data_IF_198030558127
#
_entry.id   IF_198030558127
#
_cell.length_a   1.000
_cell.length_b   1.000
_cell.length_c   1.000
_cell.angle_alpha   90.00
_cell.angle_beta   90.00
_cell.angle_gamma   90.00
#
_symmetry.space_group_name_H-M   'P 1'
#
loop_
_entity.id
_entity.type
_entity.pdbx_description
1 polymer ?
#
# COMPACT_ATOMS: atom_id res chain seq x y z
N UNK A 1 -24.56 13.39 9.15
CA UNK A 1 -23.85 12.24 9.65
C UNK A 1 -24.48 11.45 8.73
N UNK A 2 -23.32 10.21 8.36
CA UNK A 2 -23.22 9.39 7.40
C UNK A 2 -24.07 8.27 7.64
N UNK A 3 -25.57 7.79 6.94
CA UNK A 3 -26.28 6.48 7.04
C UNK A 3 -25.79 5.53 7.67
N UNK A 4 -24.62 5.02 6.82
CA UNK A 4 -23.96 3.71 6.99
C UNK A 4 -22.98 3.45 8.09
N UNK A 5 -22.43 5.21 8.95
CA UNK A 5 -21.62 4.58 9.90
C UNK A 5 -22.74 4.62 11.34
N UNK A 6 -24.20 5.10 11.23
CA UNK A 6 -25.16 5.09 11.96
C UNK A 6 -25.38 3.39 12.04
N UNK A 7 -25.77 2.91 11.40
CA UNK A 7 -26.28 1.33 10.51
C UNK A 7 -25.03 0.17 11.04
N UNK A 8 -23.60 0.52 11.50
CA UNK A 8 -22.70 -0.01 11.21
C UNK A 8 -22.04 0.15 12.56
N UNK A 9 -22.66 1.18 13.71
CA UNK A 9 -21.99 1.86 14.87
C UNK A 9 -21.80 1.16 15.93
N UNK A 10 -21.89 -0.65 15.83
CA UNK A 10 -21.95 -1.76 16.68
C UNK A 10 -20.61 -2.29 16.90
N UNK A 11 -19.75 -2.54 14.98
CA UNK A 11 -19.16 -3.02 14.27
C UNK A 11 -18.03 -2.23 13.74
N UNK A 12 -18.34 -1.07 14.44
CA UNK A 12 -17.23 0.38 14.05
C UNK A 12 -16.25 0.64 15.34
N UNK A 13 -15.35 -0.23 15.76
CA UNK A 13 -14.43 0.16 16.91
C UNK A 13 -13.65 1.46 16.81
N UNK A 14 -13.78 2.03 16.10
CA UNK A 14 -12.93 3.25 16.29
C UNK A 14 -13.20 4.34 14.89
N UNK A 15 -12.89 5.96 14.85
CA UNK A 15 -12.51 6.62 14.24
C UNK A 15 -10.97 6.86 14.02
N UNK A 16 -10.11 6.31 13.24
CA UNK A 16 -8.86 7.22 12.87
C UNK A 16 -8.67 8.57 12.15
N UNK A 17 -8.51 9.35 12.87
CA UNK A 17 -8.75 10.64 12.49
C UNK A 17 -7.23 11.13 12.38
N UNK A 18 -6.38 10.33 12.42
CA UNK A 18 -4.74 10.74 12.63
C UNK A 18 -3.89 10.04 11.45
N UNK A 19 -2.73 10.54 10.34
CA UNK A 19 -2.09 9.57 9.47
C UNK A 19 -0.93 9.37 10.65
N UNK A 20 -1.02 8.00 11.00
CA UNK A 20 0.62 7.36 11.59
C UNK A 20 0.73 5.77 11.17
N UNK A 21 0.32 5.74 9.99
CA UNK A 21 0.35 4.09 9.78
C UNK A 21 -0.65 2.87 9.82
N UNK A 22 -1.51 2.74 9.06
CA UNK A 22 -2.40 1.55 9.66
C UNK A 22 -1.82 -0.02 9.11
N UNK A 23 -1.13 -0.90 10.18
CA UNK A 23 -0.96 -2.13 9.49
C UNK A 23 -2.02 -2.93 9.46
N UNK A 24 -2.54 -3.48 8.94
CA UNK A 24 -3.74 -4.48 8.12
C UNK A 24 -2.87 -5.60 8.49
N UNK A 25 -2.64 -6.28 9.57
CA UNK A 25 -2.65 -7.66 9.86
C UNK A 25 -0.74 -7.86 9.15
N UNK A 26 -0.58 -9.37 9.19
CA UNK A 26 0.53 -10.02 8.92
C UNK A 26 0.48 -11.09 8.34
N UNK A 27 1.07 -11.06 7.57
CA UNK A 27 1.04 -12.63 6.27
C UNK A 27 2.02 -13.56 6.82
N UNK A 28 1.76 -14.31 7.74
CA UNK A 28 2.81 -15.47 8.70
C UNK A 28 3.24 -16.11 7.68
N UNK A 29 2.75 -16.30 6.74
CA UNK A 29 3.20 -17.72 6.16
C UNK A 29 4.71 -17.05 5.25
N UNK A 30 4.82 -15.38 5.20
CA UNK A 30 5.54 -15.19 3.56
C UNK A 30 6.19 -13.91 4.63
N UNK A 31 5.87 -13.50 6.29
CA UNK A 31 6.44 -12.04 6.57
C UNK A 31 7.99 -12.42 7.38
N UNK A 32 8.39 -13.69 6.88
CA UNK A 32 9.99 -13.96 7.11
C UNK A 32 10.80 -14.79 6.66
N UNK A 33 11.75 -15.56 6.34
CA UNK A 33 12.58 -16.12 5.36
C UNK A 33 12.46 -17.50 5.44
N UNK A 34 12.19 -18.22 7.12
CA UNK A 34 12.13 -19.14 6.94
C UNK A 34 10.31 -19.84 6.76
N UNK A 35 9.50 -18.57 6.88
CA UNK A 35 8.09 -19.20 6.13
C UNK A 35 8.07 -19.07 4.72
N UNK A 36 8.42 -18.19 4.35
CA UNK A 36 8.40 -18.00 3.09
C UNK A 36 8.81 -19.01 2.26
N UNK A 37 9.88 -19.59 2.58
CA UNK A 37 11.15 -21.10 2.33
C UNK A 37 10.04 -22.13 2.42
N UNK A 38 9.34 -22.36 3.85
CA UNK A 38 8.34 -23.12 3.94
C UNK A 38 6.97 -23.24 2.69
N UNK A 39 6.62 -22.31 2.48
CA UNK A 39 5.03 -21.48 2.09
C UNK A 39 5.42 -22.30 0.54
N UNK A 40 6.78 -21.64 0.36
CA UNK A 40 7.29 -22.07 -1.47
C UNK A 40 7.43 -23.43 -1.80
N UNK A 41 8.28 -24.22 -0.87
CA UNK A 41 8.41 -25.64 -0.83
C UNK A 41 6.74 -26.36 -0.39
N UNK A 42 5.64 -25.96 0.45
CA UNK A 42 4.95 -26.91 0.30
C UNK A 42 4.00 -26.31 -1.36
N UNK A 43 4.15 -25.31 -1.80
CA UNK A 43 3.94 -25.03 -3.15
C UNK A 43 4.76 -25.48 -4.57
N UNK A 44 5.38 -26.21 -4.04
CA UNK A 44 5.81 -26.94 -4.83
C UNK A 44 7.52 -26.26 -5.29
N UNK A 45 7.37 -25.14 -4.90
CA UNK A 45 8.52 -24.29 -5.93
C UNK A 45 9.60 -23.88 -5.47
N UNK A 46 10.78 -23.61 -6.13
CA UNK A 46 12.14 -24.07 -5.54
C UNK A 46 12.23 -22.70 -5.15
N UNK A 47 12.91 -22.46 -4.37
CA UNK A 47 13.48 -21.33 -3.58
C UNK A 47 14.16 -20.30 -4.95
N UNK A 48 14.91 -20.66 -5.97
CA UNK A 48 15.26 -20.15 -7.18
C UNK A 48 15.00 -19.89 -8.07
N UNK A 49 13.44 -20.57 -8.11
CA UNK A 49 12.39 -19.63 -8.77
C UNK A 49 11.47 -18.80 -8.37
N UNK A 50 12.28 -17.90 -6.71
CA UNK A 50 11.19 -17.26 -6.17
C UNK A 50 11.03 -16.13 -6.71
N UNK A 51 11.73 -15.76 -8.02
CA UNK A 51 11.44 -14.22 -8.38
C UNK A 51 10.95 -14.58 -9.52
N UNK A 52 10.13 -15.58 -10.31
CA UNK A 52 9.85 -15.70 -11.12
C UNK A 52 8.38 -15.60 -10.94
N UNK A 53 8.18 -16.79 -9.58
CA UNK A 53 6.75 -16.50 -9.02
C UNK A 53 6.63 -15.42 -8.17
N UNK A 54 7.27 -14.33 -7.71
CA UNK A 54 6.84 -12.87 -6.99
C UNK A 54 6.79 -11.68 -8.57
N UNK A 55 7.44 -12.01 -9.50
CA UNK A 55 7.37 -10.84 -10.44
C UNK A 55 6.02 -10.92 -10.66
N UNK A 56 5.42 -11.83 -11.72
CA UNK A 56 4.07 -11.74 -11.86
C UNK A 56 2.84 -11.40 -11.01
N UNK A 57 2.88 -12.23 -10.03
CA UNK A 57 1.74 -11.44 -8.89
C UNK A 57 2.18 -10.51 -7.71
N UNK A 58 3.17 -10.62 -7.18
CA UNK A 58 3.68 -9.33 -5.98
C UNK A 58 4.31 -8.14 -6.61
N UNK A 59 4.22 -7.98 -7.84
CA UNK A 59 4.75 -6.55 -7.95
C UNK A 59 4.40 -6.55 -9.37
N UNK A 60 3.73 -7.03 -10.80
CA UNK A 60 3.09 -6.77 -11.80
C UNK A 60 1.21 -6.34 -11.32
N UNK A 61 0.71 -7.67 -10.60
CA UNK A 61 -0.89 -7.25 -10.23
C UNK A 61 -0.74 -6.25 -9.44
N UNK A 62 -0.09 -6.35 -8.14
CA UNK A 62 -0.21 -5.43 -7.55
C UNK A 62 0.14 -3.61 -7.65
N UNK A 63 1.02 -3.64 -8.86
CA UNK A 63 1.11 -2.36 -9.57
C UNK A 63 0.48 -2.40 -10.53
N UNK A 64 -0.13 -3.07 -11.26
CA UNK A 64 -1.33 -2.61 -12.14
C UNK A 64 -2.73 -2.47 -11.37
N UNK A 65 -3.13 -3.00 -10.26
CA UNK A 65 -4.41 -2.49 -9.46
C UNK A 65 -4.07 -1.34 -9.09
N UNK A 66 -2.97 -0.45 -8.70
CA UNK A 66 -2.32 0.56 -7.83
C UNK A 66 -2.68 1.53 -8.90
N UNK A 67 -1.82 1.22 -10.57
CA UNK A 67 -2.29 1.69 -11.29
C UNK A 67 -3.78 2.23 -12.08
N UNK A 68 -4.57 1.38 -12.00
CA UNK A 68 -6.17 0.97 -11.96
C UNK A 68 -6.46 2.36 -11.29
N UNK A 69 -6.40 2.35 -9.96
CA UNK A 69 -7.49 2.80 -9.06
C UNK A 69 -6.82 4.07 -9.42
N UNK A 70 -5.34 4.43 -9.60
CA UNK A 70 -5.00 5.93 -9.61
C UNK A 70 -5.99 6.40 -10.94
N UNK A 71 -5.66 5.57 -11.90
CA UNK A 71 -6.90 5.99 -13.32
C UNK A 71 -7.97 6.43 -12.57
N UNK A 72 -8.39 5.58 -12.38
CA UNK A 72 -9.73 5.70 -11.65
C UNK A 72 -10.11 7.19 -11.43
N UNK A 73 -9.72 7.26 -9.88
CA UNK A 73 -9.57 8.69 -9.21
C UNK A 73 -8.47 9.44 -10.40
N UNK A 74 -8.44 9.59 -11.26
CA UNK A 74 -8.07 10.77 -12.05
C UNK A 74 -6.58 11.16 -11.44
N UNK A 75 -5.77 10.45 -10.92
CA UNK A 75 -4.38 10.94 -10.18
C UNK A 75 -3.24 10.58 -11.17
N UNK A 76 -2.51 11.37 -10.90
CA UNK A 76 -0.74 10.87 -11.41
C UNK A 76 -0.06 10.54 -9.98
N UNK A 77 0.50 9.11 -10.35
CA UNK A 77 1.22 8.22 -10.12
C UNK A 77 2.54 9.11 -9.31
N UNK A 78 3.04 9.66 -9.23
CA UNK A 78 4.60 10.56 -8.90
C UNK A 78 5.51 9.31 -7.88
N UNK A 79 6.89 8.87 -8.57
CA UNK A 79 7.75 7.98 -8.74
C UNK A 79 8.64 9.16 -7.58
N UNK A 80 9.01 8.63 -6.38
CA UNK A 80 10.16 9.47 -5.60
C UNK A 80 11.05 8.94 -5.78
N UNK A 81 12.29 9.23 -6.35
CA UNK A 81 13.73 8.73 -6.63
C UNK A 81 14.63 8.76 -5.54
N UNK A 82 14.08 9.52 -4.65
CA UNK A 82 14.94 10.00 -3.61
C UNK A 82 14.19 10.13 -2.02
N UNK A 83 14.82 9.55 -1.16
CA UNK A 83 14.12 8.93 0.01
C UNK A 83 14.46 9.75 0.70
N UNK A 84 15.30 10.18 0.89
CA UNK A 84 16.56 10.83 2.20
C UNK A 84 16.28 12.72 2.01
N UNK A 85 15.18 13.20 1.50
CA UNK A 85 14.71 14.43 1.26
C UNK A 85 13.18 14.71 1.20
N UNK A 86 12.74 13.97 0.82
CA UNK A 86 11.54 14.56 0.55
C UNK A 86 10.08 13.63 1.45
N UNK A 87 9.86 14.81 1.87
CA UNK A 87 8.47 14.97 2.95
C UNK A 87 7.25 14.78 2.22
N UNK A 88 6.65 13.31 2.06
CA UNK A 88 5.47 12.75 1.35
C UNK A 88 4.23 13.75 2.42
N UNK A 89 4.40 14.01 3.44
CA UNK A 89 3.60 14.79 4.33
C UNK A 89 3.87 16.45 4.03
N UNK A 90 4.74 17.01 3.14
CA UNK A 90 4.37 18.41 2.54
C UNK A 90 4.22 18.22 1.30
N UNK A 91 4.29 17.03 0.62
CA UNK A 91 3.45 17.02 -0.73
C UNK A 91 2.21 17.20 -0.80
N UNK A 92 1.51 16.25 0.11
CA UNK A 92 0.19 15.61 0.37
C UNK A 92 -0.42 17.33 0.92
N UNK A 93 0.06 18.23 1.81
CA UNK A 93 -0.34 19.47 2.04
C UNK A 93 0.09 20.30 0.54
N UNK A 94 0.54 20.26 0.00
CA UNK A 94 0.84 21.17 -1.42
C UNK A 94 -0.87 20.58 -1.90
N UNK A 95 -0.34 19.38 -2.13
CA UNK A 95 -1.93 18.88 -3.20
C UNK A 95 -3.40 19.20 -2.60
N UNK A 96 -3.57 18.82 -1.29
CA UNK A 96 -4.82 19.41 -0.54
C UNK A 96 -5.45 20.71 -0.37
N UNK A 97 -4.00 22.12 -0.39
CA UNK A 97 -4.33 23.27 -0.71
C UNK A 97 -4.71 23.41 -2.06
N UNK A 98 -4.68 22.68 -3.09
CA UNK A 98 -4.67 23.04 -4.56
C UNK A 98 -6.43 22.33 -4.88
N UNK A 99 -6.23 20.92 -4.10
CA UNK A 99 -7.64 20.05 -4.36
C UNK A 99 -9.09 20.95 -3.21
N UNK A 100 -8.60 20.92 -1.89
CA UNK A 100 -9.56 21.37 -1.32
C UNK A 100 -9.65 19.85 -0.33
N UNK A 101 -10.20 20.20 0.91
CA UNK A 101 -10.64 19.03 1.65
C UNK A 101 -11.61 17.91 1.27
N UNK A 102 -12.01 17.97 0.14
CA UNK A 102 -12.76 16.83 -0.72
C UNK A 102 -12.25 15.44 -0.36
N UNK A 103 -13.33 14.41 0.17
CA UNK A 103 -13.13 13.47 0.43
C UNK A 103 -12.39 12.33 -0.60
N UNK A 104 -11.86 11.47 -0.40
CA UNK A 104 -11.24 10.31 -1.91
C UNK A 104 -9.55 10.19 -1.47
N UNK A 105 -9.31 9.66 -2.73
CA UNK A 105 -7.91 9.13 -3.12
C UNK A 105 -7.17 10.81 -3.08
N UNK A 106 -6.10 10.77 -2.33
CA UNK A 106 -5.07 12.30 -2.35
C UNK A 106 -4.29 11.97 -3.78
N UNK A 107 -3.52 11.10 -3.28
CA UNK A 107 -2.37 10.39 -3.93
C UNK A 107 -1.48 9.33 -3.64
N UNK A 108 -0.90 8.81 -4.80
CA UNK A 108 -0.41 7.07 -4.43
C UNK A 108 1.37 7.21 -4.57
N UNK A 109 2.11 7.00 -3.54
CA UNK A 109 3.63 7.21 -4.22
C UNK A 109 4.16 5.97 -4.15
N UNK A 110 4.20 5.35 -5.63
CA UNK A 110 5.39 4.42 -5.34
C UNK A 110 6.56 4.18 -4.26
N UNK A 111 7.25 3.60 -3.65
CA UNK A 111 8.08 3.06 -2.82
C UNK A 111 8.73 1.91 -3.35
N UNK A 112 10.55 1.81 -3.32
CA UNK A 112 10.87 1.06 -2.76
C UNK A 112 11.89 0.54 -1.49
N UNK A 113 11.56 0.14 -1.03
CA UNK A 113 12.10 0.26 0.41
C UNK A 113 13.73 -0.85 -0.19
N UNK A 114 14.53 0.05 0.17
CA UNK A 114 16.25 -0.23 0.17
C UNK A 114 16.51 -1.01 1.17
N UNK A 115 16.73 -1.87 1.39
CA UNK A 115 17.36 -3.05 2.91
C UNK A 115 18.44 -1.71 3.52
N UNK A 116 17.87 -1.62 4.53
CA UNK A 116 19.19 -1.05 5.55
C UNK A 116 20.56 -2.11 5.40
N UNK A 117 21.09 -1.58 5.40
CA UNK A 117 22.31 -3.21 5.41
C UNK A 117 22.84 -3.40 6.79
#
# INVERSE_FOLDING_TARGET
MNPFVERHQGEISGVLSCFDRVVIGTLPDICYPQAMAGFLGYQGIRLFDYASWAEPLLRDELRQNAERIAADAGLKIEFIRKSNGFRKEKRIKAIIAERGDHPGLVHIFPAMETRDP
#
